data_IF_413253591705
#
_entry.id   IF_413253591705
#
_cell.length_a   1.000
_cell.length_b   1.000
_cell.length_c   1.000
_cell.angle_alpha   90.00
_cell.angle_beta   90.00
_cell.angle_gamma   90.00
#
_symmetry.space_group_name_H-M   'P 1'
#
loop_
_entity.id
_entity.type
_entity.pdbx_description
1 polymer ?
#
# COMPACT_ATOMS: atom_id res chain seq x y z
N UNK A 1 -18.55 -20.09 20.72
CA UNK A 1 -18.77 -18.90 19.59
C UNK A 1 -18.90 -19.66 18.09
N UNK A 2 -20.03 -18.93 17.24
CA UNK A 2 -20.42 -19.56 15.93
C UNK A 2 -19.99 -18.06 15.17
N UNK A 3 -19.42 -18.60 14.01
CA UNK A 3 -18.64 -17.79 13.01
C UNK A 3 -17.22 -17.57 13.30
N UNK A 4 -16.60 -16.47 13.58
CA UNK A 4 -15.18 -16.27 13.55
C UNK A 4 -14.11 -16.88 12.84
N UNK A 5 -14.86 -17.76 11.85
CA UNK A 5 -13.84 -17.62 10.94
C UNK A 5 -13.08 -17.36 9.78
N UNK A 6 -11.85 -18.13 9.20
CA UNK A 6 -11.11 -17.16 8.00
C UNK A 6 -11.82 -17.93 6.80
N UNK A 7 -12.03 -16.99 5.77
CA UNK A 7 -12.75 -16.98 4.78
C UNK A 7 -11.74 -16.41 3.63
N UNK A 8 -11.07 -17.60 2.99
CA UNK A 8 -10.41 -17.34 1.45
C UNK A 8 -10.71 -17.89 0.50
N UNK A 9 -10.37 -16.38 -1.03
CA UNK A 9 -11.01 -16.87 -1.95
C UNK A 9 -9.83 -17.62 -2.63
N UNK A 10 -10.51 -18.16 -3.39
CA UNK A 10 -10.05 -19.15 -4.31
C UNK A 10 -9.89 -18.41 -5.71
N UNK A 11 -8.32 -19.44 -6.82
CA UNK A 11 -8.51 -19.31 -7.72
C UNK A 11 -9.18 -18.90 -9.01
N UNK A 12 -10.83 -19.55 -8.56
CA UNK A 12 -12.10 -19.73 -8.87
C UNK A 12 -12.96 -19.19 -8.35
N UNK A 13 -12.67 -17.89 -8.08
CA UNK A 13 -13.37 -17.06 -7.27
C UNK A 13 -14.38 -17.03 -6.21
N UNK A 14 -14.61 -18.89 -6.00
CA UNK A 14 -15.77 -18.82 -4.65
C UNK A 14 -14.17 -18.94 -3.19
N UNK A 15 -15.62 -18.77 -2.49
CA UNK A 15 -14.47 -19.02 -1.30
C UNK A 15 -14.62 -20.17 -0.34
N UNK A 16 -13.49 -20.60 0.21
CA UNK A 16 -12.70 -21.50 1.37
C UNK A 16 -13.02 -21.37 2.01
N UNK A 17 -13.79 -21.86 3.26
CA UNK A 17 -13.95 -21.96 4.67
C UNK A 17 -12.27 -22.63 5.62
N UNK A 18 -11.58 -21.80 6.05
CA UNK A 18 -10.38 -22.48 6.78
C UNK A 18 -11.17 -22.66 8.22
N UNK A 19 -11.20 -24.28 8.99
CA UNK A 19 -11.72 -24.55 10.00
C UNK A 19 -10.70 -23.85 10.45
N UNK A 20 -11.22 -23.36 11.83
CA UNK A 20 -9.83 -22.92 13.33
C UNK A 20 -9.30 -21.57 13.63
N UNK A 21 -10.51 -21.08 14.37
CA UNK A 21 -10.60 -20.24 15.51
C UNK A 21 -10.52 -20.85 16.77
N UNK A 22 -10.12 -22.28 16.84
CA UNK A 22 -10.23 -22.91 18.31
C UNK A 22 -8.74 -22.81 19.03
N UNK A 23 -8.20 -22.91 20.23
CA UNK A 23 -7.09 -23.12 20.67
C UNK A 23 -6.43 -23.98 20.34
N UNK A 24 -4.91 -23.75 20.17
CA UNK A 24 -4.35 -24.72 19.54
C UNK A 24 -3.93 -24.66 18.19
N UNK A 25 -4.52 -23.84 17.45
CA UNK A 25 -4.66 -24.32 16.05
C UNK A 25 -4.31 -23.41 14.84
N UNK A 26 -3.83 -23.18 13.75
CA UNK A 26 -2.83 -22.05 13.16
C UNK A 26 -3.14 -22.03 11.66
N UNK A 27 -3.27 -21.03 11.01
CA UNK A 27 -3.61 -20.66 9.91
C UNK A 27 -2.45 -20.34 9.24
N UNK A 28 -1.27 -20.88 8.09
CA UNK A 28 -0.51 -20.62 7.28
C UNK A 28 -1.39 -19.95 6.45
N UNK A 29 -1.11 -18.41 5.72
CA UNK A 29 -1.45 -17.87 4.59
C UNK A 29 -0.53 -16.90 3.90
N UNK A 30 -0.60 -17.18 2.83
CA UNK A 30 0.40 -16.42 1.66
C UNK A 30 -0.05 -14.98 1.84
N UNK A 31 1.15 -14.11 2.57
CA UNK A 31 0.43 -12.64 3.07
C UNK A 31 0.51 -11.79 1.67
N UNK A 32 -0.54 -10.56 1.42
CA UNK A 32 -0.87 -10.14 0.45
C UNK A 32 -0.79 -10.37 -1.01
N UNK A 33 -1.12 -12.06 -1.07
CA UNK A 33 -1.19 -12.51 -2.02
C UNK A 33 -2.68 -13.34 -1.50
N UNK A 34 -3.00 -13.48 -0.50
CA UNK A 34 -4.28 -14.51 -0.66
C UNK A 34 -5.05 -13.53 -0.35
N UNK A 35 -6.44 -13.06 -0.32
CA UNK A 35 -7.31 -12.29 -0.31
C UNK A 35 -8.08 -13.11 0.93
N UNK A 36 -8.61 -12.76 1.47
CA UNK A 36 -9.37 -13.36 2.88
C UNK A 36 -10.09 -12.51 4.27
N UNK A 37 -10.97 -13.40 4.73
CA UNK A 37 -11.78 -12.39 5.36
C UNK A 37 -12.50 -13.25 6.63
N UNK A 38 -11.83 -12.65 7.70
CA UNK A 38 -12.35 -12.78 9.34
C UNK A 38 -13.71 -12.80 9.46
N UNK A 39 -14.62 -13.51 9.23
CA UNK A 39 -15.95 -13.75 9.59
C UNK A 39 -16.46 -12.87 10.71
N UNK A 40 -17.32 -12.60 11.28
CA UNK A 40 -18.22 -11.82 12.49
C UNK A 40 -18.46 -12.85 13.53
N UNK A 41 -17.77 -13.02 14.73
CA UNK A 41 -18.18 -14.10 15.72
C UNK A 41 -19.27 -13.62 16.57
N UNK A 42 -19.88 -14.52 16.92
CA UNK A 42 -21.30 -14.49 18.01
C UNK A 42 -21.19 -15.68 18.98
N UNK A 43 -21.49 -15.12 19.88
CA UNK A 43 -21.92 -16.26 20.85
C UNK A 43 -20.89 -15.98 22.01
N UNK A 44 -19.72 -14.99 21.67
CA UNK A 44 -18.51 -15.18 22.44
C UNK A 44 -18.23 -13.05 22.83
N UNK A 45 -17.43 -13.03 23.64
CA UNK A 45 -17.55 -11.63 24.43
C UNK A 45 -16.22 -11.20 23.32
N UNK A 46 -15.07 -12.15 23.20
CA UNK A 46 -13.94 -11.84 22.38
C UNK A 46 -13.24 -12.85 21.43
N UNK A 47 -12.76 -12.58 20.50
CA UNK A 47 -11.66 -13.50 19.83
C UNK A 47 -10.73 -12.91 19.40
N UNK A 48 -9.58 -13.55 19.88
CA UNK A 48 -8.24 -13.29 20.36
C UNK A 48 -7.42 -13.90 18.86
N UNK A 49 -6.48 -13.59 18.65
CA UNK A 49 -5.81 -14.12 17.43
C UNK A 49 -4.58 -13.44 17.30
N UNK A 50 -3.47 -13.95 17.15
CA UNK A 50 -2.01 -13.46 17.13
C UNK A 50 -1.81 -13.81 15.52
N UNK A 51 -1.16 -12.86 15.49
CA UNK A 51 -0.64 -13.18 13.99
C UNK A 51 1.09 -12.58 13.45
N UNK A 52 1.78 -13.72 13.07
CA UNK A 52 3.41 -13.68 12.24
C UNK A 52 3.16 -13.16 11.53
N UNK A 53 3.57 -12.20 10.94
CA UNK A 53 4.58 -12.37 9.25
C UNK A 53 5.47 -12.55 9.02
N UNK A 54 6.09 -13.85 8.17
CA UNK A 54 7.27 -13.99 8.04
C UNK A 54 7.97 -13.61 6.69
N UNK A 55 9.25 -12.82 6.11
CA UNK A 55 9.65 -12.97 5.22
C UNK A 55 10.20 -14.22 5.01
N UNK A 56 10.34 -14.36 3.46
CA UNK A 56 11.73 -15.52 2.62
C UNK A 56 13.16 -14.95 3.39
N UNK A 57 13.69 -15.76 3.73
CA UNK A 57 15.14 -15.39 3.90
C UNK A 57 16.32 -15.57 2.95
N UNK A 58 15.62 -14.77 1.84
CA UNK A 58 16.74 -14.90 0.23
C UNK A 58 16.95 -13.79 0.43
N UNK A 59 18.45 -13.40 0.29
CA UNK A 59 18.87 -12.53 -0.57
C UNK A 59 18.71 -11.42 -1.85
N UNK A 60 18.29 -10.25 -2.54
CA UNK A 60 17.63 -9.91 -3.62
C UNK A 60 16.25 -10.42 -4.04
N UNK A 61 15.69 -10.76 -2.92
CA UNK A 61 14.51 -10.67 -3.14
C UNK A 61 13.17 -9.80 -2.83
N UNK A 62 12.65 -9.33 -3.66
CA UNK A 62 12.05 -7.85 -3.51
C UNK A 62 10.76 -8.19 -2.14
N UNK A 63 11.14 -7.34 -0.79
CA UNK A 63 9.92 -7.36 -0.43
C UNK A 63 8.92 -6.15 -0.37
N UNK A 64 8.23 -7.11 -0.45
CA UNK A 64 6.61 -6.69 -0.99
C UNK A 64 5.51 -5.98 0.50
N UNK A 65 6.20 -6.34 1.41
CA UNK A 65 5.36 -6.49 3.09
C UNK A 65 4.58 -4.78 3.26
N UNK A 66 3.42 -4.58 3.48
CA UNK A 66 3.26 -3.31 3.84
C UNK A 66 1.99 -3.17 4.82
N UNK A 67 1.78 -2.09 5.76
CA UNK A 67 1.57 -1.89 6.92
C UNK A 67 -0.06 -0.85 6.89
N UNK A 68 -0.46 -0.33 5.56
CA UNK A 68 -1.41 0.33 5.29
C UNK A 68 -2.92 -0.37 6.06
N UNK A 69 -2.84 -1.28 6.46
CA UNK A 69 -4.19 -2.11 6.73
C UNK A 69 -4.06 -2.15 7.83
N UNK A 70 -2.71 -1.92 8.78
CA UNK A 70 -2.56 -1.88 10.03
C UNK A 70 -2.78 -0.70 10.84
N UNK A 71 -2.34 0.19 10.02
CA UNK A 71 -2.30 1.38 10.15
C UNK A 71 -3.49 2.34 11.12
N UNK A 72 -4.75 2.22 10.52
CA UNK A 72 -5.86 2.66 11.37
C UNK A 72 -6.19 2.35 12.63
N UNK A 73 -5.64 1.10 13.31
CA UNK A 73 -5.76 0.09 14.73
C UNK A 73 -4.08 0.81 15.00
N UNK A 74 -3.07 1.09 15.29
CA UNK A 74 -2.44 0.33 15.53
C UNK A 74 -1.61 2.27 16.61
N UNK A 75 -0.92 2.10 17.23
CA UNK A 75 -0.24 2.98 17.63
C UNK A 75 0.82 3.53 16.57
N UNK A 76 0.89 4.73 16.22
CA UNK A 76 1.62 5.03 15.28
C UNK A 76 3.07 5.32 15.50
N UNK A 77 3.22 6.01 16.43
CA UNK A 77 4.86 5.94 16.59
C UNK A 77 5.67 4.71 17.00
N UNK A 78 4.94 3.87 17.79
CA UNK A 78 5.59 2.26 17.69
C UNK A 78 5.76 1.48 16.54
N UNK A 79 4.91 1.31 15.65
CA UNK A 79 4.33 0.64 14.77
C UNK A 79 5.63 1.32 13.54
N UNK A 80 5.77 2.85 13.12
CA UNK A 80 6.73 3.43 12.52
C UNK A 80 7.79 3.46 13.10
N UNK A 81 8.34 2.97 13.74
CA UNK A 81 9.37 2.61 14.91
C UNK A 81 10.01 1.12 14.22
N UNK A 82 8.84 0.43 14.62
CA UNK A 82 9.01 -1.31 14.14
C UNK A 82 9.68 -1.28 12.70
N UNK A 83 8.43 -0.77 12.07
CA UNK A 83 8.67 -0.39 10.67
C UNK A 83 9.56 -0.45 10.08
N UNK A 84 10.12 0.77 10.73
CA UNK A 84 11.52 1.47 10.03
C UNK A 84 12.83 0.79 10.26
N UNK A 85 12.83 0.59 11.45
CA UNK A 85 13.99 -0.86 11.96
C UNK A 85 13.55 -2.13 11.35
N UNK A 86 12.57 -2.65 11.01
CA UNK A 86 12.67 -3.56 9.77
C UNK A 86 13.02 -3.80 8.75
N UNK A 87 12.73 -2.66 8.04
CA UNK A 87 13.10 -2.37 6.89
C UNK A 87 14.33 -2.23 6.44
N UNK A 88 14.90 -1.13 7.75
CA UNK A 88 16.47 -0.99 7.34
C UNK A 88 17.68 -1.93 7.90
N UNK A 89 17.05 -3.07 8.80
CA UNK A 89 17.81 -3.96 8.86
C UNK A 89 17.82 -5.29 7.74
N UNK A 90 16.68 -5.24 6.46
CA UNK A 90 16.84 -5.93 5.24
C UNK A 90 17.71 -4.71 4.51
N UNK A 91 17.58 -3.82 4.67
CA UNK A 91 18.45 -3.14 3.73
C UNK A 91 19.81 -3.29 3.99
N UNK A 92 20.32 -3.34 5.29
CA UNK A 92 21.57 -3.99 5.49
C UNK A 92 21.76 -5.30 5.19
N UNK A 93 21.26 -6.45 5.26
CA UNK A 93 21.23 -7.79 4.67
C UNK A 93 21.68 -7.56 3.56
N UNK A 94 20.78 -6.72 2.35
CA UNK A 94 21.10 -6.47 1.04
C UNK A 94 22.31 -5.77 0.43
N UNK A 95 22.73 -4.83 1.17
CA UNK A 95 23.73 -3.68 1.27
C UNK A 95 25.04 -5.00 1.12
N UNK A 96 25.07 -5.83 2.50
CA UNK A 96 26.55 -6.82 2.69
C UNK A 96 26.21 -8.20 1.15
N UNK A 97 24.85 -8.05 1.03
CA UNK A 97 25.17 -9.24 -0.35
C UNK A 97 25.59 -8.68 -1.77
N UNK A 98 25.13 -7.53 -2.10
CA UNK A 98 25.64 -6.43 -3.06
C UNK A 98 27.45 -6.85 -3.19
N UNK A 99 27.83 -5.89 -1.93
CA UNK A 99 29.37 -6.08 -1.76
C UNK A 99 30.14 -6.83 -1.44
N UNK A 100 29.57 -8.33 -1.40
CA UNK A 100 30.15 -9.77 -1.63
C UNK A 100 29.83 -10.19 -2.54
N UNK A 101 28.68 -10.10 -3.63
CA UNK A 101 28.50 -10.27 -5.06
C UNK A 101 29.69 -9.31 -5.46
N UNK A 102 29.98 -8.23 -5.32
CA UNK A 102 31.02 -7.23 -5.90
C UNK A 102 32.51 -8.05 -5.66
N UNK A 103 32.87 -8.24 -5.01
CA UNK A 103 34.21 -8.48 -4.34
C UNK A 103 34.32 -10.13 -5.25
N UNK A 104 33.56 -10.73 -5.10
CA UNK A 104 33.66 -12.30 -5.76
C UNK A 104 33.57 -11.95 -7.06
N UNK A 105 33.17 -11.19 -8.00
CA UNK A 105 33.27 -10.69 -9.41
C UNK A 105 34.46 -10.51 -9.77
N UNK A 106 35.34 -9.48 -9.00
CA UNK A 106 36.53 -8.93 -8.97
C UNK A 106 37.25 -10.09 -8.95
N UNK A 107 37.51 -11.20 -7.73
CA UNK A 107 38.39 -12.58 -7.34
C UNK A 107 38.17 -13.02 -8.89
N UNK A 108 37.48 -13.15 -10.10
CA UNK A 108 36.72 -14.14 -11.11
C UNK A 108 37.69 -13.74 -12.13
N UNK A 109 37.14 -11.60 -12.38
CA UNK A 109 38.08 -11.06 -13.12
C UNK A 109 38.42 -9.87 -12.92
N UNK A 110 39.38 -9.49 -12.94
CA UNK A 110 39.84 -8.22 -12.15
C UNK A 110 39.44 -7.13 -12.23
N UNK A 111 39.94 -7.18 -14.06
CA UNK A 111 39.48 -6.01 -15.03
C UNK A 111 37.79 -5.31 -15.24
N UNK A 112 37.03 -6.43 -14.67
CA UNK A 112 35.64 -6.59 -14.99
C UNK A 112 34.74 -5.63 -13.69
N UNK A 113 33.54 -4.75 -13.78
CA UNK A 113 32.69 -4.54 -12.47
C UNK A 113 31.21 -5.05 -13.24
N UNK A 114 30.85 -4.84 -11.71
CA UNK A 114 29.24 -5.64 -12.40
C UNK A 114 28.20 -4.72 -12.42
N UNK A 115 28.54 -3.39 -13.42
CA UNK A 115 28.01 -2.45 -13.23
C UNK A 115 26.20 -2.37 -13.29
N UNK A 116 25.78 -3.33 -14.43
CA UNK A 116 24.27 -4.16 -14.60
C UNK A 116 23.95 -4.30 -13.02
N UNK A 117 24.30 -5.59 -12.64
CA UNK A 117 24.12 -5.74 -11.19
C UNK A 117 23.73 -4.77 -9.97
N UNK A 118 24.95 -3.77 -10.22
CA UNK A 118 24.94 -2.58 -9.10
C UNK A 118 23.65 -1.52 -9.34
N UNK A 119 23.83 -1.00 -10.87
CA UNK A 119 22.49 -0.32 -11.07
C UNK A 119 21.08 -1.30 -10.72
N UNK A 120 20.80 -2.46 -11.19
CA UNK A 120 19.86 -2.93 -10.57
C UNK A 120 19.59 -2.85 -9.01
N UNK A 121 20.44 -3.03 -8.65
CA UNK A 121 20.74 -3.34 -6.89
C UNK A 121 20.27 -1.82 -6.68
N UNK A 122 20.49 -0.64 -7.21
CA UNK A 122 20.23 0.49 -6.49
C UNK A 122 18.74 0.74 -6.82
N UNK A 123 18.51 0.74 -7.90
CA UNK A 123 17.06 0.93 -8.33
C UNK A 123 15.77 0.28 -7.28
N UNK A 124 16.28 -1.29 -7.56
CA UNK A 124 15.73 -1.83 -6.14
C UNK A 124 15.77 -1.23 -5.04
N UNK A 125 16.58 -0.53 -4.51
CA UNK A 125 16.98 0.25 -2.63
C UNK A 125 16.28 1.03 -3.05
N UNK A 126 16.81 1.68 -3.89
CA UNK A 126 15.72 3.60 -4.25
C UNK A 126 14.15 3.41 -4.14
N UNK A 127 13.63 2.02 -4.86
CA UNK A 127 11.94 1.88 -4.80
C UNK A 127 11.61 1.47 -3.57
N UNK A 128 12.79 0.64 -2.81
CA UNK A 128 12.06 0.06 -1.26
C UNK A 128 12.40 0.85 -0.31
N UNK A 129 13.00 1.98 -0.41
CA UNK A 129 12.94 3.08 0.53
C UNK A 129 11.88 4.44 0.73
N UNK A 130 11.36 4.28 -1.25
CA UNK A 130 10.65 5.34 -1.45
C UNK A 130 9.17 4.70 -1.25
N UNK A 131 9.09 3.41 -0.76
CA UNK A 131 7.81 2.21 -0.73
C UNK A 131 7.69 2.54 1.02
N UNK A 132 8.59 2.04 1.65
CA UNK A 132 8.68 2.16 3.36
C UNK A 132 8.60 3.37 3.97
N UNK A 133 8.55 4.79 3.58
CA UNK A 133 8.40 6.09 3.67
C UNK A 133 7.32 6.61 3.51
N UNK A 134 6.50 5.97 1.80
CA UNK A 134 5.32 6.15 1.45
C UNK A 134 3.76 5.91 2.34
N UNK A 135 4.69 4.12 3.36
CA UNK A 135 3.58 3.68 4.40
C UNK A 135 3.58 4.63 5.11
N UNK A 136 4.42 5.47 5.67
CA UNK A 136 4.16 6.14 7.13
C UNK A 136 3.47 7.74 6.72
N UNK A 137 2.41 7.68 7.31
CA UNK A 137 1.55 8.39 6.75
C UNK A 137 1.79 9.93 8.31
N UNK A 138 1.97 11.14 7.82
CA UNK A 138 2.01 11.98 9.05
C UNK A 138 1.24 11.83 10.12
N UNK A 139 1.45 11.55 11.26
CA UNK A 139 0.58 11.56 12.36
C UNK A 139 -0.52 12.26 12.62
N UNK A 140 -0.13 13.61 12.69
CA UNK A 140 -1.42 14.24 13.00
C UNK A 140 -2.55 14.72 12.08
N UNK A 141 -1.93 13.89 10.62
CA UNK A 141 -3.24 14.19 9.52
C UNK A 141 -3.98 12.77 9.95
N UNK A 142 -3.19 11.56 10.17
CA UNK A 142 -4.02 10.78 10.53
C UNK A 142 -4.70 10.33 12.26
N UNK A 143 -4.38 11.55 12.92
CA UNK A 143 -5.31 11.71 14.35
C UNK A 143 -6.54 12.28 13.99
N UNK A 144 -6.30 13.45 12.69
CA UNK A 144 -7.41 14.55 12.55
C UNK A 144 -8.32 13.57 11.59
N UNK A 145 -7.76 12.64 10.82
CA UNK A 145 -9.16 11.79 10.12
C UNK A 145 -9.27 10.25 11.36
N UNK A 146 -8.96 10.09 11.89
CA UNK A 146 -9.40 9.16 13.18
C UNK A 146 -10.31 9.90 14.27
N UNK A 147 -10.33 11.01 13.91
CA UNK A 147 -11.50 12.32 15.08
C UNK A 147 -12.91 12.00 14.04
N UNK A 148 -12.77 12.64 13.03
CA UNK A 148 -13.45 12.94 12.33
C UNK A 148 -14.49 11.42 11.33
N UNK A 149 -14.12 10.42 11.24
CA UNK A 149 -14.27 9.54 10.00
C UNK A 149 -13.92 8.21 11.37
N UNK A 150 -14.61 7.44 10.85
CA UNK A 150 -14.57 5.65 11.76
C UNK A 150 -14.02 5.39 10.94
N UNK A 151 -13.22 3.93 11.28
CA UNK A 151 -12.38 3.33 10.19
C UNK A 151 -12.72 2.26 8.87
N UNK A 152 -14.66 2.16 9.22
CA UNK A 152 -15.50 1.84 8.21
C UNK A 152 -15.21 2.90 6.97
N UNK A 153 -15.73 3.56 7.36
CA UNK A 153 -15.49 4.93 6.38
C UNK A 153 -14.15 5.47 5.22
N UNK A 154 -13.18 5.33 6.43
CA UNK A 154 -11.95 5.00 5.75
C UNK A 154 -11.53 4.36 4.92
N UNK A 155 -11.68 2.78 5.31
CA UNK A 155 -11.42 1.72 4.17
C UNK A 155 -12.23 1.64 3.43
N UNK A 156 -13.66 1.95 3.31
CA UNK A 156 -14.78 2.21 2.22
C UNK A 156 -14.47 3.59 0.98
N UNK A 157 -13.53 4.30 1.58
CA UNK A 157 -12.95 5.71 0.88
C UNK A 157 -12.75 5.05 -0.70
N UNK A 158 -12.29 4.19 -0.97
CA UNK A 158 -11.90 3.62 -2.56
C UNK A 158 -13.38 3.69 -3.41
N UNK A 159 -14.06 3.15 -2.45
CA UNK A 159 -15.72 2.67 -3.18
C UNK A 159 -16.31 4.45 -3.29
N UNK A 160 -16.34 5.28 -2.82
CA UNK A 160 -16.64 6.75 -2.37
C UNK A 160 -15.70 7.00 -3.29
N UNK A 161 -14.60 7.09 -3.81
CA UNK A 161 -13.78 7.92 -4.98
C UNK A 161 -14.25 7.41 -6.41
N UNK A 162 -14.16 6.36 -6.52
CA UNK A 162 -14.82 5.35 -7.73
C UNK A 162 -16.49 6.03 -8.39
N UNK A 163 -17.27 6.82 -7.34
CA UNK A 163 -17.88 7.13 -7.49
C UNK A 163 -17.89 9.06 -7.92
N UNK A 164 -17.25 9.58 -6.76
CA UNK A 164 -16.35 10.87 -7.22
C UNK A 164 -15.75 11.35 -8.38
N UNK A 165 -15.10 10.34 -8.45
CA UNK A 165 -13.91 10.59 -10.07
C UNK A 165 -15.06 10.67 -11.12
N UNK A 166 -15.67 10.40 -11.83
CA UNK A 166 -17.30 10.04 -12.59
C UNK A 166 -17.66 11.00 -11.83
N UNK A 167 -18.07 11.98 -11.14
CA UNK A 167 -18.98 12.59 -11.37
C UNK A 167 -18.96 13.91 -12.35
N UNK A 168 -20.26 15.04 -12.77
CA UNK A 168 -19.70 15.69 -13.44
C UNK A 168 -18.76 17.33 -13.01
N UNK A 169 -19.75 17.60 -11.88
CA UNK A 169 -19.49 18.17 -10.80
C UNK A 169 -17.38 18.37 -10.25
N UNK A 170 -17.44 17.08 -10.21
CA UNK A 170 -16.28 17.19 -9.56
C UNK A 170 -15.12 17.05 -10.94
N UNK A 171 -15.21 17.03 -12.35
CA UNK A 171 -14.35 17.23 -13.19
C UNK A 171 -14.66 18.92 -13.41
N UNK A 172 -15.40 19.80 -12.93
CA UNK A 172 -15.56 20.81 -12.73
C UNK A 172 -15.03 21.50 -12.09
N UNK A 173 -14.73 21.20 -10.64
CA UNK A 173 -13.99 21.70 -9.60
C UNK A 173 -12.48 21.25 -9.64
N UNK A 174 -12.16 20.56 -10.52
CA UNK A 174 -11.04 19.39 -10.28
C UNK A 174 -9.58 20.36 -10.34
N UNK A 175 -9.78 21.16 -11.54
CA UNK A 175 -8.73 21.96 -11.56
C UNK A 175 -8.33 23.46 -9.98
N UNK A 176 -9.59 23.96 -9.60
CA UNK A 176 -9.17 24.35 -8.47
C UNK A 176 -8.53 23.30 -7.53
N UNK A 177 -9.57 22.30 -7.12
CA UNK A 177 -8.82 21.47 -6.35
C UNK A 177 -7.38 21.45 -6.10
N UNK A 178 -7.07 21.22 -7.42
CA UNK A 178 -5.53 20.88 -7.19
C UNK A 178 -4.77 21.52 -7.45
N UNK A 179 -5.29 23.11 -8.01
CA UNK A 179 -4.39 24.49 -6.99
C UNK A 179 -4.25 24.63 -6.06
N UNK A 180 -5.19 24.43 -4.90
CA UNK A 180 -5.05 23.73 -3.36
C UNK A 180 -4.40 22.96 -3.12
N UNK A 181 -4.67 22.00 -4.17
CA UNK A 181 -3.54 20.70 -3.19
C UNK A 181 -2.23 20.74 -3.27
N UNK A 182 -1.44 21.60 -4.48
CA UNK A 182 -0.13 21.81 -4.25
C UNK A 182 0.24 22.67 -3.41
N UNK A 183 -0.79 23.36 -2.44
CA UNK A 183 -0.85 24.12 -1.37
C UNK A 183 -0.66 23.57 0.22
N UNK A 184 -0.97 22.10 -0.11
CA UNK A 184 -1.19 21.25 0.97
C UNK A 184 0.16 20.60 1.73
N UNK A 185 0.85 21.26 2.14
CA UNK A 185 2.00 20.16 2.75
C UNK A 185 2.12 18.35 2.77
N UNK A 186 1.63 18.22 3.04
CA UNK A 186 1.25 16.40 3.74
C UNK A 186 0.95 16.18 2.75
N UNK A 187 0.94 16.50 1.37
CA UNK A 187 0.53 15.60 0.42
C UNK A 187 1.73 15.60 -0.63
N UNK A 188 2.37 16.28 -1.00
CA UNK A 188 3.23 17.18 -1.84
C UNK A 188 4.44 15.80 -2.44
N UNK A 189 4.94 14.86 -1.14
CA UNK A 189 5.56 14.16 -1.65
C UNK A 189 4.60 12.74 -2.75
N UNK A 190 3.29 12.62 -2.48
CA UNK A 190 2.49 11.57 -3.12
C UNK A 190 2.21 12.52 -4.69
N UNK A 191 2.02 13.48 -4.89
CA UNK A 191 2.12 14.70 -6.06
C UNK A 191 3.21 14.65 -6.94
N UNK A 192 4.49 14.39 -6.58
CA UNK A 192 5.37 13.77 -7.31
C UNK A 192 5.40 12.42 -8.01
N UNK A 193 4.68 11.78 -7.31
CA UNK A 193 4.85 10.15 -7.27
C UNK A 193 3.39 10.13 -8.14
N UNK A 194 2.74 10.77 -8.27
CA UNK A 194 1.39 11.01 -9.09
C UNK A 194 2.12 11.46 -10.41
N UNK A 195 2.48 12.49 -10.70
CA UNK A 195 3.22 12.81 -11.93
C UNK A 195 4.07 12.16 -12.45
N UNK A 196 4.71 11.10 -12.08
CA UNK A 196 5.77 10.06 -12.23
C UNK A 196 5.05 8.68 -13.01
N UNK A 197 3.73 8.97 -12.22
CA UNK A 197 2.82 7.33 -12.62
C UNK A 197 2.27 7.88 -14.04
N UNK A 198 1.45 9.12 -14.13
CA UNK A 198 1.30 9.63 -15.06
C UNK A 198 1.98 9.48 -16.26
N UNK A 199 3.35 9.84 -16.27
CA UNK A 199 4.44 9.52 -17.31
C UNK A 199 4.80 7.82 -17.60
N UNK A 200 4.75 7.46 -16.96
CA UNK A 200 4.93 6.07 -16.58
C UNK A 200 3.73 5.13 -17.65
N UNK A 201 2.52 5.71 -17.00
CA UNK A 201 1.31 5.10 -17.86
C UNK A 201 1.57 5.51 -19.58
N UNK A 202 2.09 7.09 -19.71
CA UNK A 202 1.61 7.37 -21.54
C UNK A 202 2.61 6.58 -21.80
N UNK A 203 4.00 6.49 -21.22
CA UNK A 203 4.73 6.02 -22.09
C UNK A 203 4.70 4.17 -22.26
N UNK A 204 3.69 3.75 -21.88
CA UNK A 204 3.52 2.43 -22.12
C UNK A 204 3.80 1.56 -20.58
N UNK A 205 4.51 2.20 -19.97
CA UNK A 205 5.52 1.23 -18.80
C UNK A 205 4.31 1.25 -17.72
N UNK A 206 3.13 1.32 -17.79
CA UNK A 206 2.39 1.04 -16.99
C UNK A 206 2.44 -0.36 -15.81
N UNK A 207 2.91 -1.33 -16.45
CA UNK A 207 3.12 -2.48 -15.80
C UNK A 207 4.33 -2.41 -15.07
N UNK A 208 5.34 -1.79 -15.27
CA UNK A 208 6.52 -1.24 -13.75
C UNK A 208 6.11 -0.63 -12.64
N UNK A 209 4.73 0.02 -12.67
CA UNK A 209 4.44 0.80 -11.56
C UNK A 209 3.69 -0.37 -10.49
N UNK A 210 4.25 -0.68 -9.14
CA UNK A 210 3.74 -1.13 -8.04
C UNK A 210 2.78 -0.53 -7.49
N UNK A 211 1.66 -1.12 -7.13
CA UNK A 211 0.68 -0.97 -6.24
C UNK A 211 0.83 -1.48 -5.26
N UNK A 212 0.09 -1.23 -3.94
CA UNK A 212 -0.18 -1.72 -2.44
C UNK A 212 0.08 -3.43 -2.94
N UNK A 213 -1.38 -3.82 -3.49
CA UNK A 213 -1.42 -5.10 -3.72
C UNK A 213 -1.10 -5.56 -4.79
N UNK A 214 -0.04 -5.22 -5.16
CA UNK A 214 1.22 -6.01 -6.82
C UNK A 214 1.18 -5.09 -8.28
N UNK A 215 1.47 -5.60 -8.71
CA UNK A 215 1.33 -5.25 -10.17
C UNK A 215 0.50 -4.29 -10.39
N UNK A 216 0.54 -2.86 -10.68
CA UNK A 216 -0.63 -1.78 -11.21
C UNK A 216 -1.49 -2.71 -12.47
N UNK A 217 -2.51 -2.32 -12.45
CA UNK A 217 -2.70 -2.70 -13.45
C UNK A 217 -3.87 -1.41 -13.94
N UNK A 218 -3.41 -0.35 -14.47
CA UNK A 218 -4.68 0.80 -14.96
C UNK A 218 -5.49 -0.03 -16.15
N UNK A 219 -6.71 -0.13 -16.14
CA UNK A 219 -7.20 -0.92 -17.34
C UNK A 219 -8.86 0.11 -17.17
N UNK A 220 -8.80 0.68 -16.77
CA UNK A 220 -10.03 1.92 -17.53
C UNK A 220 -9.65 2.57 -19.11
N UNK A 221 -10.72 2.06 -19.66
CA UNK A 221 -10.81 2.44 -20.88
C UNK A 221 -9.98 3.82 -21.20
N UNK A 222 -9.00 3.77 -22.20
CA UNK A 222 -7.88 4.36 -23.22
C UNK A 222 -8.40 5.54 -22.84
N UNK A 223 -9.25 6.32 -22.68
CA UNK A 223 -9.26 7.57 -22.29
C UNK A 223 -9.83 8.40 -20.67
N UNK A 224 -10.13 7.46 -19.85
CA UNK A 224 -10.00 7.86 -18.77
C UNK A 224 -8.46 8.58 -17.95
N UNK A 225 -8.68 9.40 -17.50
CA UNK A 225 -7.48 10.22 -17.12
C UNK A 225 -7.42 9.60 -15.44
N UNK A 226 -5.53 9.27 -15.23
CA UNK A 226 -5.54 8.75 -13.98
C UNK A 226 -5.37 9.67 -13.12
N UNK A 227 -5.94 9.69 -12.32
CA UNK A 227 -6.11 11.11 -11.26
C UNK A 227 -5.38 11.07 -9.90
N UNK A 228 -5.20 12.28 -9.14
CA UNK A 228 -4.71 12.27 -7.78
C UNK A 228 -4.78 10.92 -6.71
N UNK A 229 -6.80 11.00 -6.56
CA UNK A 229 -7.09 10.30 -5.88
C UNK A 229 -6.95 8.71 -6.08
N UNK A 230 -6.88 8.27 -7.59
CA UNK A 230 -6.22 7.13 -8.02
C UNK A 230 -4.54 7.02 -7.61
N UNK A 231 -3.86 7.50 -6.97
CA UNK A 231 -2.40 7.45 -6.73
C UNK A 231 -2.76 7.78 -5.63
N UNK A 232 -3.94 8.27 -4.81
CA UNK A 232 -3.64 7.31 -3.16
C UNK A 232 -4.08 6.14 -2.78
N UNK A 233 -4.99 5.94 -3.59
CA UNK A 233 -5.67 4.54 -3.34
C UNK A 233 -4.38 3.39 -3.79
N UNK A 234 -3.26 3.75 -5.24
CA UNK A 234 -2.27 2.94 -5.62
C UNK A 234 -1.72 2.20 -4.76
N UNK A 235 -1.40 3.61 -4.03
CA UNK A 235 -0.24 3.63 -3.26
C UNK A 235 -1.21 3.52 -0.97
N UNK A 236 -1.86 2.68 -1.32
CA UNK A 236 -3.32 2.70 -0.09
C UNK A 236 -3.03 3.49 0.91
N UNK A 237 -3.18 4.92 0.28
CA UNK A 237 -2.77 6.11 1.24
C UNK A 237 -4.66 6.42 1.73
N UNK A 238 -5.40 5.41 2.02
CA UNK A 238 -6.77 5.68 2.73
C UNK A 238 -7.29 6.78 3.14
N UNK A 239 -5.97 7.00 4.52
CA UNK A 239 -6.13 8.20 5.10
C UNK A 239 -6.22 9.67 4.55
N UNK A 240 -4.71 9.66 3.83
CA UNK A 240 -5.23 11.14 3.08
C UNK A 240 -5.61 10.99 1.99
N UNK A 241 -6.72 10.39 1.41
CA UNK A 241 -7.66 10.36 0.79
C UNK A 241 -8.89 10.77 0.82
N UNK A 242 -9.32 10.22 1.92
CA UNK A 242 -10.22 11.22 3.08
C UNK A 242 -9.78 12.03 3.49
N UNK A 243 -9.02 12.47 3.87
CA UNK A 243 -8.47 14.21 4.24
C UNK A 243 -8.54 14.58 3.25
N UNK A 244 -8.26 14.47 1.79
CA UNK A 244 -8.18 14.82 0.80
C UNK A 244 -9.93 15.74 0.18
N UNK A 245 -10.27 14.25 -0.10
CA UNK A 245 -12.16 14.44 -0.19
C UNK A 245 -13.00 15.51 0.92
N UNK A 246 -12.70 15.39 2.00
CA UNK A 246 -12.89 16.19 2.79
C UNK A 246 -12.45 17.50 2.73
N UNK A 247 -11.00 17.91 3.21
CA UNK A 247 -10.72 18.94 3.14
C UNK A 247 -11.15 20.13 1.88
N UNK A 248 -11.97 19.51 0.57
CA UNK A 248 -12.02 20.07 -0.45
C UNK A 248 -13.42 19.94 -0.96
N UNK A 249 -14.53 19.29 0.72
CA UNK A 249 -16.15 19.22 0.13
C UNK A 249 -16.31 17.80 -0.64
N UNK A 250 -15.59 17.34 -1.05
CA UNK A 250 -15.54 16.26 -2.57
C UNK A 250 -16.68 14.89 -1.71
N UNK A 251 -16.62 14.72 -0.22
CA UNK A 251 -17.75 14.14 -0.06
C UNK A 251 -18.98 13.78 -0.41
N UNK A 252 -19.41 15.44 -0.66
CA UNK A 252 -20.92 15.76 -0.71
C UNK A 252 -21.39 15.52 -2.06
N UNK A 253 -20.42 15.25 -2.92
CA UNK A 253 -20.80 14.71 -4.58
C UNK A 253 -21.52 13.20 -4.29
N UNK A 254 -21.11 12.46 -3.38
CA UNK A 254 -21.31 10.95 -3.90
C UNK A 254 -22.76 10.77 -3.03
N UNK A 255 -23.33 12.09 -2.58
CA UNK A 255 -25.00 12.06 -1.84
C UNK A 255 -25.73 12.28 -2.66
N UNK A 256 -25.27 12.65 -3.84
CA UNK A 256 -26.15 13.22 -5.06
C UNK A 256 -26.27 11.93 -6.70
N UNK A 257 -25.01 11.23 -6.04
CA UNK A 257 -25.16 10.06 -7.02
C UNK A 257 -26.05 8.75 -7.10
#
# INVERSE_FOLDING_TARGET
MTGGETYIRKGDGSAAKVEGPSLGHCVMLQGGQVEHLAARAFGATERITTITSYRAAIPGLYDDSYISNVRPYCDLPQLYTEWTNYRLEKMKQEIEHMQNTIIQHISRDRDSFPLDEVYHFAEQQISYLKRTVRQMVEQTLCADVRRRFDVRETNTVGEKWARIRVHQQFKDLLPGVMAQTLLWGPVLPYLRDWEETKYMIRSGNASLVYSEQRTFSWNHNRFEEYLFGDELLRQGLKEVLVAWLHRFDLLNLEKDS
#
